data_IF_006001182141
#
_entry.id   IF_006001182141
#
_cell.length_a   1.000
_cell.length_b   1.000
_cell.length_c   1.000
_cell.angle_alpha   90.00
_cell.angle_beta   90.00
_cell.angle_gamma   90.00
#
_symmetry.space_group_name_H-M   'P 1'
#
loop_
_entity.id
_entity.type
_entity.pdbx_description
1 polymer ?
#
# COMPACT_ATOMS: atom_id res chain seq x y z
N UNK A 1 19.46 -6.63 9.40
CA UNK A 1 18.57 -5.43 8.97
C UNK A 1 17.37 -5.19 10.38
N UNK A 2 17.37 -4.17 10.90
CA UNK A 2 16.56 -3.42 11.87
C UNK A 2 15.22 -3.78 11.21
N UNK A 3 14.10 -4.06 12.25
CA UNK A 3 12.73 -4.15 12.07
C UNK A 3 12.13 -2.95 11.48
N UNK A 4 12.41 -1.61 11.78
CA UNK A 4 12.03 -0.18 11.13
C UNK A 4 11.85 -0.36 9.37
N UNK A 5 13.77 -0.43 9.25
CA UNK A 5 14.40 -1.00 7.92
C UNK A 5 13.45 -1.75 6.89
N UNK A 6 12.95 -2.89 7.75
CA UNK A 6 12.53 -3.44 7.10
C UNK A 6 10.66 -3.17 6.80
N UNK A 7 10.05 -3.00 7.61
CA UNK A 7 8.76 -2.04 6.98
C UNK A 7 9.41 -1.12 6.41
N UNK A 8 9.92 -0.25 6.36
CA UNK A 8 9.92 0.73 5.51
C UNK A 8 10.31 0.55 3.83
N UNK A 9 11.37 -0.57 3.68
CA UNK A 9 12.03 -0.91 2.26
C UNK A 9 10.41 -2.02 1.60
N UNK A 10 9.79 -2.63 2.96
CA UNK A 10 8.23 -3.41 2.06
C UNK A 10 7.41 -2.67 1.87
N UNK A 11 6.97 -1.43 2.70
CA UNK A 11 6.26 -0.39 1.96
C UNK A 11 7.15 0.33 0.65
N UNK A 12 8.31 0.97 0.77
CA UNK A 12 8.81 1.31 -0.48
C UNK A 12 8.41 0.37 -1.85
N UNK A 13 8.81 -1.41 -1.70
CA UNK A 13 8.37 -1.92 -2.78
C UNK A 13 7.10 -1.90 -2.98
N UNK A 14 6.44 -2.04 -2.13
CA UNK A 14 4.62 -1.65 -2.29
C UNK A 14 4.35 -0.38 -3.23
N UNK A 15 5.12 0.89 -3.19
CA UNK A 15 4.65 1.73 -4.15
C UNK A 15 5.34 1.47 -5.49
N UNK A 16 6.78 0.92 -5.64
CA UNK A 16 7.20 0.93 -6.55
C UNK A 16 6.55 -0.44 -7.75
N UNK A 17 5.77 -1.07 -6.98
CA UNK A 17 5.58 -2.29 -7.21
C UNK A 17 4.78 -2.52 -8.60
N UNK A 18 3.77 -1.12 -8.80
CA UNK A 18 2.99 -0.83 -10.20
C UNK A 18 4.31 -0.73 -11.48
N UNK A 19 4.89 0.20 -11.54
CA UNK A 19 5.91 0.01 -12.99
C UNK A 19 6.69 -1.12 -12.99
N UNK A 20 7.16 -1.68 -11.85
CA UNK A 20 7.82 -2.98 -11.53
C UNK A 20 7.24 -4.50 -11.98
N UNK A 21 5.89 -4.35 -12.13
CA UNK A 21 4.75 -5.33 -12.67
C UNK A 21 5.10 -5.21 -14.05
N UNK A 22 5.30 -4.13 -14.62
CA UNK A 22 5.05 -4.30 -16.32
C UNK A 22 6.44 -4.91 -16.76
N UNK A 23 7.77 -4.21 -15.81
CA UNK A 23 9.09 -4.82 -16.51
C UNK A 23 9.56 -6.27 -16.90
N UNK A 24 10.98 -6.18 -17.57
CA UNK A 24 11.05 -7.94 -17.56
C UNK A 24 11.14 -8.05 -16.48
N UNK A 25 11.20 -9.84 -16.42
CA UNK A 25 11.28 -10.64 -14.98
C UNK A 25 12.56 -10.48 -14.51
N UNK A 26 13.69 -10.71 -15.37
CA UNK A 26 14.88 -10.09 -14.76
C UNK A 26 15.20 -8.67 -13.78
N UNK A 27 14.61 -7.55 -14.25
CA UNK A 27 14.50 -6.05 -13.52
C UNK A 27 13.24 -6.38 -12.64
N UNK A 28 12.62 -7.47 -12.50
CA UNK A 28 11.66 -7.80 -10.97
C UNK A 28 12.74 -8.53 -10.34
N UNK A 29 12.81 -9.20 -10.75
CA UNK A 29 14.21 -10.40 -9.29
C UNK A 29 15.06 -9.51 -9.25
N UNK A 30 16.02 -8.30 -10.10
CA UNK A 30 16.68 -7.85 -9.26
C UNK A 30 16.32 -6.44 -8.05
N UNK A 31 14.93 -5.95 -8.94
CA UNK A 31 14.85 -5.23 -7.78
C UNK A 31 13.96 -5.78 -6.20
N UNK A 32 13.47 -6.85 -6.51
CA UNK A 32 13.45 -7.66 -5.05
C UNK A 32 14.78 -7.69 -4.58
N UNK A 33 15.46 -8.60 -5.26
CA UNK A 33 16.94 -8.50 -4.53
C UNK A 33 18.01 -7.52 -3.62
N UNK A 34 17.03 -6.03 -4.63
CA UNK A 34 18.10 -4.99 -4.02
C UNK A 34 17.52 -4.24 -3.18
N UNK A 35 15.82 -4.38 -3.23
CA UNK A 35 15.20 -4.10 -1.66
C UNK A 35 15.26 -4.48 -0.90
N UNK A 36 14.73 -5.96 -0.66
CA UNK A 36 14.58 -7.19 -0.02
C UNK A 36 16.10 -7.40 0.65
N UNK A 37 17.41 -7.41 -0.31
CA UNK A 37 18.31 -8.03 0.19
C UNK A 37 18.96 -9.28 0.69
N UNK A 38 17.94 -9.89 0.27
CA UNK A 38 17.54 -11.71 -0.11
C UNK A 38 17.95 -11.99 -1.33
N UNK A 39 18.24 -13.31 -1.39
CA UNK A 39 18.95 -13.93 -2.57
C UNK A 39 17.24 -14.44 -3.19
N UNK A 40 17.36 -14.72 -4.17
CA UNK A 40 15.87 -14.92 -5.18
C UNK A 40 16.71 -15.11 -6.72
N UNK A 41 16.05 -16.57 -6.79
CA UNK A 41 16.59 -17.68 -8.03
C UNK A 41 14.92 -17.44 -8.64
N UNK A 42 15.10 -16.29 -9.95
CA UNK A 42 14.36 -16.30 -11.07
C UNK A 42 14.51 -18.17 -11.57
N UNK A 43 13.15 -18.65 -11.47
CA UNK A 43 13.19 -19.89 -12.50
C UNK A 43 12.02 -20.04 -13.85
N UNK A 44 12.67 -19.58 -14.78
CA UNK A 44 12.21 -19.16 -15.94
C UNK A 44 11.37 -19.10 -15.88
N UNK A 45 9.78 -18.09 -15.43
CA UNK A 45 8.93 -18.80 -15.47
C UNK A 45 8.41 -18.57 -16.75
N UNK A 46 7.07 -19.97 -16.87
CA UNK A 46 6.11 -19.44 -18.25
C UNK A 46 5.52 -18.52 -18.32
N UNK A 47 5.15 -17.86 -19.77
CA UNK A 47 4.64 -16.58 -19.96
C UNK A 47 3.01 -16.35 -18.82
N UNK A 48 2.27 -17.35 -18.88
CA UNK A 48 1.24 -17.46 -17.98
C UNK A 48 1.96 -16.78 -16.62
N UNK A 49 2.34 -17.76 -15.92
CA UNK A 49 2.88 -16.89 -14.42
C UNK A 49 3.67 -16.23 -14.67
N UNK A 50 4.06 -15.24 -15.41
CA UNK A 50 4.18 -13.85 -15.56
C UNK A 50 3.87 -12.89 -15.46
N UNK A 51 2.51 -13.56 -16.80
CA UNK A 51 1.33 -12.48 -16.65
C UNK A 51 0.23 -12.28 -15.51
N UNK A 52 0.07 -13.76 -14.63
CA UNK A 52 -0.51 -13.69 -13.11
C UNK A 52 -0.02 -12.93 -12.28
N UNK A 53 1.33 -12.80 -12.47
CA UNK A 53 2.30 -12.06 -11.09
C UNK A 53 2.02 -10.64 -11.77
N UNK A 54 2.04 -10.01 -13.13
CA UNK A 54 1.74 -8.79 -13.69
C UNK A 54 0.58 -8.13 -13.08
N UNK A 55 -0.76 -9.28 -13.48
CA UNK A 55 -1.46 -8.88 -12.79
C UNK A 55 -2.01 -8.26 -11.51
N UNK A 56 -1.72 -9.56 -10.58
CA UNK A 56 -1.66 -9.40 -9.38
C UNK A 56 -1.00 -8.68 -8.44
N UNK A 57 0.61 -8.22 -8.86
CA UNK A 57 1.23 -7.26 -8.28
C UNK A 57 0.77 -5.70 -8.72
N UNK A 58 0.43 -5.40 -9.90
CA UNK A 58 -0.30 -4.33 -10.37
C UNK A 58 -1.42 -4.13 -9.95
N UNK A 59 -2.19 -4.90 -9.55
CA UNK A 59 -3.81 -4.56 -8.56
C UNK A 59 -3.17 -4.48 -7.00
N UNK A 60 -2.30 -5.32 -6.51
CA UNK A 60 -1.77 -5.39 -4.99
C UNK A 60 -0.97 -3.53 -5.09
N UNK A 61 -0.28 -3.16 -5.88
CA UNK A 61 0.38 -1.73 -5.99
C UNK A 61 -0.55 -0.52 -6.16
N UNK A 62 -1.74 -0.77 -6.72
CA UNK A 62 -2.66 0.26 -7.08
C UNK A 62 -3.59 0.56 -5.66
N UNK A 63 -3.58 -0.88 -4.85
CA UNK A 63 -4.57 -0.72 -3.55
C UNK A 63 -3.60 0.01 -2.87
N UNK A 64 -1.97 -0.21 -2.76
CA UNK A 64 -0.86 0.44 -1.81
C UNK A 64 -0.65 2.06 -2.29
N UNK A 65 -0.88 2.39 -3.73
CA UNK A 65 -0.89 3.92 -3.94
C UNK A 65 -2.26 4.32 -3.58
N UNK A 66 -3.39 3.52 -2.78
CA UNK A 66 -4.44 4.03 -3.04
C UNK A 66 -4.65 4.31 -1.87
N UNK A 67 -4.03 3.42 -0.84
CA UNK A 67 -3.29 3.36 1.09
C UNK A 67 -2.97 4.68 1.16
N UNK A 68 -1.93 5.26 0.12
CA UNK A 68 -0.82 6.32 0.75
C UNK A 68 -1.53 7.62 0.20
N UNK A 69 -2.74 7.30 -1.18
CA UNK A 69 -2.85 8.33 -1.24
C UNK A 69 -4.33 8.93 0.26
N UNK A 70 -5.12 7.98 0.50
CA UNK A 70 -5.83 7.98 1.40
C UNK A 70 -5.22 8.33 2.88
N UNK A 71 -3.98 8.01 3.25
CA UNK A 71 -3.05 8.63 3.83
C UNK A 71 -2.29 10.02 4.04
N UNK A 72 -2.71 10.19 3.05
CA UNK A 72 -1.68 11.58 2.67
C UNK A 72 -3.12 12.62 2.41
N UNK A 73 -4.10 12.34 2.37
CA UNK A 73 -5.07 13.19 2.21
C UNK A 73 -5.60 12.88 3.43
N UNK A 74 -5.60 12.27 4.96
CA UNK A 74 -6.13 12.37 5.93
C UNK A 74 -4.98 12.86 7.09
N UNK A 75 -3.85 12.81 6.37
CA UNK A 75 -2.77 13.73 7.20
C UNK A 75 -2.90 15.12 6.63
N UNK A 76 -3.15 15.63 5.63
CA UNK A 76 -2.70 16.98 4.76
C UNK A 76 -4.31 17.64 6.01
N UNK A 77 -5.41 17.04 5.57
CA UNK A 77 -6.68 17.68 6.18
C UNK A 77 -6.84 17.82 7.57
N UNK A 78 -6.01 16.38 8.43
CA UNK A 78 -5.73 16.77 9.77
C UNK A 78 -4.72 17.47 10.20
N UNK A 79 -3.40 17.54 10.23
CA UNK A 79 -2.50 18.49 10.65
C UNK A 79 -2.71 19.67 10.26
N UNK A 80 -3.08 20.05 8.90
CA UNK A 80 -3.77 21.72 8.47
C UNK A 80 -4.67 21.59 8.42
N UNK A 81 -5.32 21.06 9.31
CA UNK A 81 -6.69 21.44 9.64
C UNK A 81 -7.13 23.24 9.97
N UNK A 82 -6.36 24.07 10.43
CA UNK A 82 -6.75 25.58 10.55
C UNK A 82 -6.73 26.07 9.08
N UNK A 83 -5.76 25.09 8.51
CA UNK A 83 -5.61 25.87 6.77
C UNK A 83 -6.62 25.37 5.90
N UNK A 84 -7.05 24.37 6.01
CA UNK A 84 -8.35 23.97 5.27
C UNK A 84 -9.64 24.41 5.71
N UNK A 85 -10.16 24.29 6.65
CA UNK A 85 -11.40 23.98 7.03
C UNK A 85 -11.70 25.61 8.27
N UNK A 86 -10.81 26.29 8.55
CA UNK A 86 -11.24 27.09 9.70
C UNK A 86 -12.55 27.77 9.73
N UNK A 87 -12.75 28.24 8.40
CA UNK A 87 -13.92 28.59 8.22
C UNK A 87 -15.64 28.52 9.25
N UNK A 88 -15.18 27.12 9.02
CA UNK A 88 -16.53 25.98 9.64
C UNK A 88 -16.23 25.18 10.91
N UNK A 89 -15.49 25.66 11.54
CA UNK A 89 -14.61 25.01 13.07
C UNK A 89 -15.94 24.50 14.07
N UNK A 90 -17.09 25.54 14.10
CA UNK A 90 -17.93 25.59 15.38
C UNK A 90 -19.03 24.48 14.70
N UNK A 91 -19.39 23.72 13.49
CA UNK A 91 -19.87 22.47 13.49
C UNK A 91 -19.42 21.43 13.17
N UNK A 92 -17.64 21.41 13.43
CA UNK A 92 -16.73 20.45 14.00
C UNK A 92 -16.59 19.83 14.68
N UNK A 93 -16.07 18.52 14.88
CA UNK A 93 -16.03 17.79 16.24
C UNK A 93 -14.94 18.29 16.56
N UNK A 94 -14.99 18.00 17.99
CA UNK A 94 -13.64 18.64 18.79
C UNK A 94 -14.29 20.10 19.82
N UNK A 95 -15.36 20.71 19.26
CA UNK A 95 -16.10 21.61 20.56
C UNK A 95 -16.17 23.22 19.83
N UNK A 96 -16.22 23.71 20.85
CA UNK A 96 -16.82 25.30 19.84
C UNK A 96 -15.26 25.98 19.78
N UNK A 97 -14.15 25.58 19.65
CA UNK A 97 -12.97 26.22 19.74
C UNK A 97 -12.29 26.09 18.34
N UNK A 98 -11.13 26.63 17.80
CA UNK A 98 -10.25 26.02 16.76
C UNK A 98 -9.49 25.24 17.37
N UNK A 99 -9.20 25.36 18.19
CA UNK A 99 -8.12 24.50 18.59
C UNK A 99 -8.86 23.24 19.26
N UNK A 100 -9.80 22.71 19.93
CA UNK A 100 -10.52 21.66 20.05
C UNK A 100 -10.95 21.21 18.55
N UNK A 101 -11.13 21.69 17.93
CA UNK A 101 -11.45 21.28 16.43
C UNK A 101 -10.24 20.30 16.02
N UNK A 102 -9.34 21.51 15.85
CA UNK A 102 -7.78 20.73 15.24
C UNK A 102 -7.14 19.50 16.46
N UNK A 103 -7.42 19.56 17.32
CA UNK A 103 -6.79 18.62 17.99
C UNK A 103 -7.65 17.26 17.69
N UNK A 104 -8.96 16.84 17.44
CA UNK A 104 -9.66 15.82 16.69
C UNK A 104 -9.22 15.37 15.57
N UNK A 105 -8.93 16.65 14.71
CA UNK A 105 -8.54 16.35 13.54
C UNK A 105 -6.83 15.74 13.05
N UNK A 106 -6.21 16.13 13.66
CA UNK A 106 -5.23 16.27 14.11
C UNK A 106 -4.97 14.94 14.19
N UNK A 107 -5.55 14.65 15.53
CA UNK A 107 -5.10 13.10 16.02
C UNK A 107 -5.88 12.07 14.70
N UNK A 108 -7.27 12.14 14.15
CA UNK A 108 -7.37 11.33 13.07
C UNK A 108 -6.37 11.29 11.99
N UNK A 109 -5.76 12.55 11.72
CA UNK A 109 -4.81 12.39 10.61
C UNK A 109 -3.86 12.04 10.55
N UNK A 110 -2.81 12.17 11.87
CA UNK A 110 -1.75 11.66 12.62
C UNK A 110 -1.50 10.79 13.17
N UNK A 111 -2.65 10.46 13.98
CA UNK A 111 -2.15 9.29 15.02
C UNK A 111 -1.84 7.84 14.33
N UNK A 112 -3.07 7.81 12.77
CA UNK A 112 -3.11 6.46 12.50
C UNK A 112 -1.48 6.31 11.29
N UNK A 113 -0.92 6.99 11.50
CA UNK A 113 0.31 7.60 10.06
C UNK A 113 1.26 5.74 10.35
N UNK A 114 1.60 5.13 11.16
CA UNK A 114 2.08 3.73 11.72
C UNK A 114 1.54 3.31 10.98
N UNK A 115 -0.05 2.79 11.42
CA UNK A 115 -1.12 1.39 10.67
C UNK A 115 -0.89 1.68 9.57
N UNK A 116 -1.19 3.14 8.51
CA UNK A 116 -1.06 3.18 7.43
C UNK A 116 0.35 2.74 6.77
N UNK A 117 1.46 2.66 6.91
CA UNK A 117 2.57 2.31 6.96
C UNK A 117 2.93 1.23 7.15
N UNK A 118 2.06 0.39 8.05
CA UNK A 118 1.98 -1.02 8.16
C UNK A 118 1.20 -1.79 7.00
N UNK A 119 -0.20 -1.14 6.98
CA UNK A 119 -0.40 -1.48 5.58
C UNK A 119 0.09 -1.61 4.61
N UNK A 120 0.39 -0.62 4.06
CA UNK A 120 1.70 -0.44 2.59
C UNK A 120 2.61 -1.34 2.70
N UNK A 121 3.09 -1.82 3.84
CA UNK A 121 3.80 -2.57 4.15
C UNK A 121 3.68 -4.26 3.88
N UNK A 122 2.24 -4.29 4.61
CA UNK A 122 1.64 -5.52 3.89
C UNK A 122 1.36 -6.23 2.41
N UNK A 123 1.08 -5.07 2.00
CA UNK A 123 1.10 -5.31 0.57
C UNK A 123 2.61 -5.88 -0.13
N UNK A 124 3.75 -4.97 0.18
CA UNK A 124 4.68 -5.01 -0.22
C UNK A 124 5.14 -6.40 0.25
N UNK A 125 5.12 -7.36 1.66
CA UNK A 125 5.56 -8.25 1.97
C UNK A 125 4.37 -9.44 0.82
N UNK A 126 2.79 -9.12 0.26
CA UNK A 126 2.05 -10.04 -0.48
C UNK A 126 2.82 -10.42 -1.77
N UNK A 127 3.44 -8.72 -2.42
CA UNK A 127 4.37 -9.07 -3.40
C UNK A 127 5.61 -9.87 -3.32
N UNK A 128 6.08 -9.56 -2.39
CA UNK A 128 7.16 -10.21 -2.33
C UNK A 128 7.16 -11.83 -2.71
N UNK A 129 6.00 -12.16 -1.48
CA UNK A 129 5.44 -13.42 -1.41
C UNK A 129 5.09 -14.03 -2.93
N UNK A 130 3.83 -13.23 -3.71
CA UNK A 130 3.56 -13.47 -5.23
C UNK A 130 5.11 -13.67 -6.42
N UNK A 131 6.19 -13.01 -5.80
CA UNK A 131 7.07 -13.16 -6.83
C UNK A 131 7.77 -14.70 -6.68
N UNK A 132 7.67 -14.80 -4.94
CA UNK A 132 8.54 -16.25 -4.79
C UNK A 132 7.51 -17.17 -5.50
N UNK A 133 6.59 -17.13 -5.18
CA UNK A 133 5.41 -18.33 -5.92
C UNK A 133 5.19 -18.27 -7.70
N UNK A 134 5.60 -17.83 -8.22
CA UNK A 134 5.24 -17.14 -9.13
C UNK A 134 6.20 -16.62 -10.29
N UNK A 135 7.14 -16.86 -10.03
CA UNK A 135 8.48 -15.58 -10.52
C UNK A 135 9.53 -17.20 -10.11
N UNK A 136 9.55 -17.20 -8.86
CA UNK A 136 10.54 -18.48 -8.54
C UNK A 136 10.54 -19.57 -8.10
N UNK A 137 9.17 -20.00 -8.10
CA UNK A 137 8.46 -21.41 -7.91
C UNK A 137 8.66 -21.51 -6.25
N UNK A 138 9.18 -20.71 -5.54
CA UNK A 138 9.37 -21.17 -3.92
C UNK A 138 8.09 -20.64 -3.11
N UNK A 139 7.91 -21.17 -2.09
CA UNK A 139 7.35 -20.37 -1.19
C UNK A 139 5.42 -21.02 -1.16
N UNK A 140 4.74 -20.67 -0.49
CA UNK A 140 3.33 -21.15 -0.72
C UNK A 140 2.95 -20.52 -1.68
N UNK A 141 0.84 -21.53 -1.57
CA UNK A 141 0.02 -20.89 -2.61
C UNK A 141 -0.82 -19.54 -1.99
N UNK A 142 -0.93 -19.65 -1.07
CA UNK A 142 -2.01 -18.52 -0.26
C UNK A 142 -1.93 -17.04 -0.64
N UNK A 143 -0.46 -16.71 -1.20
CA UNK A 143 -0.06 -15.30 -1.76
C UNK A 143 -1.53 -15.19 -3.03
N UNK A 144 -1.80 -15.97 -4.13
CA UNK A 144 -1.97 -15.59 -4.96
C UNK A 144 -3.82 -15.38 -4.41
N UNK A 145 -4.91 -16.57 -3.95
CA UNK A 145 -6.59 -16.52 -3.69
C UNK A 145 -6.19 -15.24 -2.11
N UNK A 146 -5.12 -14.76 -1.49
CA UNK A 146 -5.26 -13.44 -1.15
C UNK A 146 -5.15 -12.08 -1.68
N UNK A 147 -4.50 -11.93 -2.35
CA UNK A 147 -4.39 -10.78 -3.28
C UNK A 147 -5.38 -10.61 -4.45
N UNK A 148 -6.02 -12.11 -4.80
CA UNK A 148 -7.59 -11.68 -5.52
C UNK A 148 -8.48 -11.02 -4.63
N UNK A 149 -8.70 -11.79 -3.42
CA UNK A 149 -9.57 -11.14 -2.66
C UNK A 149 -9.30 -10.34 -2.45
N UNK A 150 -8.39 -9.54 -1.73
CA UNK A 150 -7.89 -8.15 -1.93
C UNK A 150 -8.49 -7.34 -2.95
N UNK A 151 -7.83 -7.84 -4.39
CA UNK A 151 -8.09 -6.81 -5.26
C UNK A 151 -9.93 -6.50 -5.23
N UNK A 152 -10.65 -7.74 -5.14
CA UNK A 152 -11.88 -7.86 -5.45
C UNK A 152 -12.53 -6.52 -4.10
N UNK A 153 -12.26 -6.90 -3.20
CA UNK A 153 -12.37 -6.17 -1.74
C UNK A 153 -11.96 -4.33 -2.18
N UNK A 154 -10.81 -4.56 -2.50
CA UNK A 154 -10.19 -2.97 -3.00
C UNK A 154 -10.78 -2.00 -3.76
N UNK A 155 -11.92 -3.15 -5.57
CA UNK A 155 -12.31 -2.65 -6.26
C UNK A 155 -13.79 -2.09 -5.56
N UNK A 156 -14.48 -2.87 -4.63
CA UNK A 156 -15.87 -2.81 -4.20
C UNK A 156 -15.18 -1.22 -2.91
N UNK A 157 -14.37 -1.59 -2.40
CA UNK A 157 -14.01 -0.18 -1.25
C UNK A 157 -13.71 1.34 -2.01
N UNK A 158 -13.14 0.99 -2.77
CA UNK A 158 -12.87 2.28 -4.07
C UNK A 158 -13.90 3.01 -4.73
N UNK A 159 -14.97 2.06 -5.21
CA UNK A 159 -16.37 2.56 -5.57
C UNK A 159 -17.15 3.00 -4.27
N UNK A 160 -17.06 2.45 -3.22
CA UNK A 160 -18.11 2.80 -2.09
C UNK A 160 -17.19 4.19 -1.96
N UNK A 161 -16.18 4.16 -2.36
CA UNK A 161 -15.06 5.43 -1.41
C UNK A 161 -15.72 7.13 -3.04
N UNK A 162 -15.58 6.35 -4.04
CA UNK A 162 -15.81 7.12 -5.33
C UNK A 162 -17.66 7.61 -4.50
N UNK A 163 -18.16 6.86 -4.43
CA UNK A 163 -19.76 7.57 -4.36
C UNK A 163 -20.13 7.97 -3.10
N UNK A 164 -19.11 7.82 -2.26
CA UNK A 164 -19.97 8.25 -0.47
C UNK A 164 -20.68 7.21 0.23
N UNK A 165 -20.93 5.92 -0.18
CA UNK A 165 -21.83 5.16 -0.02
C UNK A 165 -21.75 4.28 1.10
#
# INVERSE_FOLDING_TARGET
MGKVERVLRTAYYALLSVPVAFAPTGVRARVLRRVFRTPFSLREPSPWRSLVHTVLAAASGLLAWFAAFLMVMAAVRGIFYPLVAAGDYQHSWGGPTLAGAWAVHFAGGALPFPLWILLIAGFGVLEQRLAQRLLGREGSWWPIPVAVVLSAAGVVFFRAWLHQI
#
